data_IF_653097445212
#
_entry.id   IF_653097445212
#
_cell.length_a   1.000
_cell.length_b   1.000
_cell.length_c   1.000
_cell.angle_alpha   90.00
_cell.angle_beta   90.00
_cell.angle_gamma   90.00
#
_symmetry.space_group_name_H-M   'P 1'
#
loop_
_entity.id
_entity.type
_entity.pdbx_description
1 polymer ?
#
# COMPACT_ATOMS: atom_id res chain seq x y z
N UNK A 1 12.33 -57.81 -14.20
CA UNK A 1 11.23 -57.17 -14.80
C UNK A 1 12.09 -55.60 -14.83
N UNK A 2 11.90 -54.71 -15.75
CA UNK A 2 12.30 -53.44 -15.57
C UNK A 2 10.49 -52.60 -15.10
N UNK A 3 10.66 -52.82 -14.14
CA UNK A 3 8.83 -52.55 -13.20
C UNK A 3 8.56 -51.12 -13.48
N UNK A 4 9.64 -50.04 -13.69
CA UNK A 4 9.63 -48.48 -13.85
C UNK A 4 9.71 -48.24 -15.28
N UNK A 5 10.35 -48.85 -16.18
CA UNK A 5 10.23 -49.18 -17.72
C UNK A 5 11.63 -47.85 -18.14
N UNK A 6 12.27 -47.30 -17.11
CA UNK A 6 13.73 -46.53 -17.08
C UNK A 6 14.49 -46.91 -17.97
N UNK A 7 15.37 -46.63 -18.76
CA UNK A 7 16.80 -46.81 -19.47
C UNK A 7 17.98 -47.12 -18.92
N UNK A 8 18.31 -48.75 -18.73
CA UNK A 8 18.85 -49.20 -18.11
C UNK A 8 20.86 -49.05 -18.25
N UNK A 9 20.74 -47.91 -19.12
CA UNK A 9 21.90 -47.27 -19.85
C UNK A 9 21.73 -45.57 -19.44
N UNK A 10 21.28 -45.21 -18.91
CA UNK A 10 21.20 -43.74 -18.58
C UNK A 10 20.13 -43.57 -17.40
N UNK A 11 21.31 -42.96 -16.42
CA UNK A 11 20.56 -43.36 -14.53
C UNK A 11 19.86 -42.04 -14.42
N UNK A 12 19.05 -41.25 -15.21
CA UNK A 12 18.34 -39.77 -15.44
C UNK A 12 17.77 -40.43 -16.75
N UNK A 13 16.41 -40.75 -16.97
CA UNK A 13 15.87 -41.59 -18.12
C UNK A 13 15.19 -40.38 -18.92
N UNK A 14 14.18 -39.89 -18.11
CA UNK A 14 13.81 -38.08 -18.96
C UNK A 14 14.83 -36.58 -19.30
N UNK A 15 16.09 -37.32 -17.85
CA UNK A 15 17.12 -35.59 -18.37
C UNK A 15 16.15 -34.45 -17.80
N UNK A 16 15.25 -34.41 -16.36
CA UNK A 16 15.40 -33.27 -15.78
C UNK A 16 16.36 -32.63 -14.96
N UNK A 17 17.23 -33.58 -14.43
CA UNK A 17 18.21 -33.56 -13.45
C UNK A 17 18.13 -34.27 -12.33
N UNK A 18 17.07 -34.97 -11.92
CA UNK A 18 16.96 -36.12 -10.76
C UNK A 18 16.89 -37.19 -11.47
N UNK A 19 18.12 -38.03 -10.60
CA UNK A 19 18.12 -39.31 -10.88
C UNK A 19 17.22 -40.97 -10.63
N UNK A 20 16.92 -41.50 -11.60
CA UNK A 20 15.67 -42.54 -11.51
C UNK A 20 15.64 -42.98 -9.93
N UNK A 21 16.66 -43.19 -9.62
CA UNK A 21 16.85 -43.75 -8.09
C UNK A 21 16.61 -42.93 -7.07
N UNK A 22 16.77 -41.89 -7.38
CA UNK A 22 16.15 -40.36 -6.42
C UNK A 22 14.82 -40.35 -6.59
N UNK A 23 14.19 -40.50 -7.60
CA UNK A 23 13.11 -40.23 -8.50
C UNK A 23 11.92 -41.39 -7.28
N UNK A 24 11.90 -42.44 -7.90
CA UNK A 24 11.28 -43.18 -7.47
C UNK A 24 11.53 -43.77 -5.68
N UNK A 25 12.67 -43.60 -5.14
CA UNK A 25 12.92 -44.04 -3.70
C UNK A 25 12.99 -43.09 -2.75
N UNK A 26 12.85 -42.25 -3.01
CA UNK A 26 12.75 -40.59 -2.33
C UNK A 26 11.48 -39.52 -2.36
N UNK A 27 11.82 -39.37 -3.69
CA UNK A 27 10.85 -37.89 -3.90
C UNK A 27 9.54 -38.74 -4.53
N UNK A 28 8.71 -40.11 -5.24
CA UNK A 28 7.95 -40.66 -5.41
C UNK A 28 7.27 -39.95 -6.78
N UNK A 29 8.30 -39.68 -7.59
CA UNK A 29 8.35 -39.08 -8.81
C UNK A 29 8.22 -40.33 -10.16
N UNK A 30 7.80 -39.59 -11.35
CA UNK A 30 8.08 -40.49 -12.42
C UNK A 30 9.29 -40.60 -13.40
N UNK A 31 10.34 -41.37 -13.32
CA UNK A 31 11.13 -41.35 -13.81
C UNK A 31 11.62 -40.97 -15.67
N UNK A 32 9.90 -41.35 -16.11
CA UNK A 32 9.96 -40.97 -17.56
C UNK A 32 9.10 -39.45 -17.84
N UNK A 33 9.27 -38.56 -16.71
CA UNK A 33 8.11 -37.70 -17.13
C UNK A 33 8.99 -36.50 -16.11
N UNK A 34 9.55 -35.78 -17.32
CA UNK A 34 10.08 -34.75 -16.17
C UNK A 34 9.62 -33.41 -15.20
N UNK A 35 7.94 -33.62 -15.42
CA UNK A 35 7.53 -32.40 -14.53
C UNK A 35 5.69 -33.48 -14.10
N UNK A 36 6.23 -34.19 -12.84
CA UNK A 36 5.79 -35.38 -12.31
C UNK A 36 4.17 -34.69 -12.08
N UNK A 37 3.62 -33.72 -11.89
CA UNK A 37 2.79 -33.27 -10.95
C UNK A 37 2.07 -32.24 -12.20
N UNK A 38 2.63 -31.72 -12.53
CA UNK A 38 1.87 -31.15 -14.09
C UNK A 38 1.71 -29.49 -13.45
N UNK A 39 2.58 -28.98 -12.53
CA UNK A 39 2.52 -27.44 -12.51
C UNK A 39 3.46 -26.58 -12.90
N UNK A 40 4.18 -27.20 -13.63
CA UNK A 40 5.08 -26.81 -15.21
C UNK A 40 6.77 -26.46 -14.56
N UNK A 41 6.88 -27.15 -13.41
CA UNK A 41 8.45 -27.16 -12.84
C UNK A 41 8.71 -28.48 -13.04
N UNK A 42 9.71 -28.49 -13.20
CA UNK A 42 10.51 -29.60 -13.19
C UNK A 42 10.87 -30.46 -11.73
N UNK A 43 11.31 -31.73 -11.92
CA UNK A 43 10.90 -32.34 -10.67
C UNK A 43 12.49 -32.01 -10.24
N UNK A 44 13.64 -32.05 -11.10
CA UNK A 44 14.91 -31.99 -10.53
C UNK A 44 15.14 -30.63 -10.43
N UNK A 45 14.17 -29.62 -11.02
CA UNK A 45 14.72 -28.07 -10.46
C UNK A 45 13.71 -27.87 -9.16
N UNK A 46 12.73 -28.57 -8.74
CA UNK A 46 12.21 -28.58 -7.60
C UNK A 46 13.04 -28.45 -6.35
N UNK A 47 13.44 -30.11 -6.66
CA UNK A 47 13.97 -30.75 -5.67
C UNK A 47 15.93 -30.06 -5.12
N UNK A 48 15.78 -29.61 -6.58
CA UNK A 48 17.38 -28.79 -6.39
C UNK A 48 17.81 -27.45 -6.00
N UNK A 49 16.74 -26.54 -6.28
CA UNK A 49 16.78 -25.09 -6.75
C UNK A 49 15.12 -24.63 -5.73
N UNK A 50 14.41 -25.24 -5.83
CA UNK A 50 13.22 -24.31 -5.31
C UNK A 50 12.91 -25.43 -4.00
N UNK A 51 12.93 -26.12 -3.40
CA UNK A 51 12.52 -27.22 -2.63
C UNK A 51 10.94 -27.05 -2.21
N UNK A 52 10.65 -27.67 -3.50
CA UNK A 52 9.27 -27.54 -3.39
C UNK A 52 9.16 -29.35 -3.67
N UNK A 53 7.75 -29.61 -3.71
CA UNK A 53 7.72 -31.29 -3.27
C UNK A 53 7.25 -31.59 -4.97
N UNK A 54 8.16 -32.27 -5.87
CA UNK A 54 7.78 -32.28 -6.84
C UNK A 54 6.62 -33.48 -7.53
N UNK A 55 5.93 -33.41 -6.72
CA UNK A 55 4.79 -35.01 -6.65
C UNK A 55 3.37 -33.83 -6.24
N UNK A 56 3.86 -32.65 -5.93
CA UNK A 56 2.11 -32.10 -4.97
C UNK A 56 2.73 -30.76 -5.54
N UNK A 57 1.51 -30.49 -6.83
CA UNK A 57 1.43 -29.52 -7.73
C UNK A 57 1.41 -27.66 -6.72
N UNK A 58 1.13 -27.65 -5.46
CA UNK A 58 0.71 -26.69 -5.03
C UNK A 58 1.50 -27.29 -3.17
N UNK A 59 2.91 -26.93 -2.86
CA UNK A 59 3.43 -27.00 -1.85
C UNK A 59 3.40 -26.91 -0.17
N UNK A 60 2.42 -25.46 -0.20
CA UNK A 60 2.37 -25.12 0.50
C UNK A 60 0.89 -24.82 0.86
N UNK A 61 0.27 -25.43 -0.35
CA UNK A 61 -1.11 -25.19 -0.28
C UNK A 61 -2.11 -23.81 0.30
N UNK A 62 -1.87 -23.09 -0.25
CA UNK A 62 -1.96 -21.97 -0.15
C UNK A 62 -3.30 -21.55 -1.88
N UNK A 63 -3.23 -22.34 -2.40
CA UNK A 63 -4.06 -22.34 -3.83
C UNK A 63 -3.35 -22.33 -4.90
N UNK A 64 -1.90 -21.44 -4.71
CA UNK A 64 -0.99 -21.07 -6.54
C UNK A 64 -0.43 -22.54 -6.94
N UNK A 65 -0.08 -22.53 -7.71
CA UNK A 65 0.75 -23.58 -7.85
C UNK A 65 2.42 -23.10 -7.90
N UNK A 66 3.18 -24.18 -7.48
CA UNK A 66 4.26 -23.66 -7.38
C UNK A 66 5.81 -23.05 -8.47
N UNK A 67 4.65 -23.81 -9.56
CA UNK A 67 5.10 -22.98 -11.02
C UNK A 67 4.15 -21.70 -11.37
N UNK A 68 3.55 -21.71 -11.25
CA UNK A 68 3.02 -20.41 -11.09
C UNK A 68 3.55 -19.25 -10.43
N UNK A 69 3.52 -19.41 -9.02
CA UNK A 69 4.31 -18.88 -8.05
C UNK A 69 5.66 -18.45 -8.62
N UNK A 70 6.39 -18.90 -8.89
CA UNK A 70 7.84 -18.77 -9.33
C UNK A 70 7.63 -17.88 -10.69
N UNK A 71 7.59 -18.22 -11.94
CA UNK A 71 6.93 -18.01 -13.12
C UNK A 71 6.26 -16.21 -13.56
N UNK A 72 5.63 -16.53 -12.71
CA UNK A 72 4.39 -15.37 -12.52
C UNK A 72 4.03 -13.94 -11.51
N UNK A 73 4.42 -14.44 -9.84
CA UNK A 73 3.89 -14.17 -9.20
C UNK A 73 5.45 -13.14 -8.78
N UNK A 74 6.47 -14.46 -8.77
CA UNK A 74 7.75 -14.26 -7.76
C UNK A 74 7.87 -14.49 -6.12
N UNK A 75 6.40 -15.22 -5.92
CA UNK A 75 6.86 -15.05 -4.69
C UNK A 75 7.35 -16.80 -4.25
N UNK A 76 7.05 -17.00 -2.86
CA UNK A 76 7.69 -18.41 -1.99
C UNK A 76 6.91 -19.49 -2.03
N UNK A 77 6.96 -20.57 -2.89
CA UNK A 77 6.05 -21.84 -2.75
C UNK A 77 6.15 -22.34 -1.95
N UNK A 78 6.88 -22.26 -0.67
CA UNK A 78 6.99 -23.16 0.19
C UNK A 78 6.27 -22.31 1.73
N UNK A 79 5.91 -20.99 1.20
CA UNK A 79 5.48 -19.88 2.40
C UNK A 79 3.84 -19.21 1.90
N UNK A 80 3.15 -19.82 2.44
CA UNK A 80 1.36 -19.72 2.05
C UNK A 80 0.86 -18.00 2.08
N UNK A 81 1.93 -17.33 2.75
CA UNK A 81 2.17 -15.55 2.73
C UNK A 81 3.22 -15.25 2.55
N UNK A 82 3.66 -14.98 1.34
CA UNK A 82 5.05 -14.17 1.00
C UNK A 82 5.62 -12.91 1.40
N UNK A 83 4.50 -12.12 1.88
CA UNK A 83 5.20 -10.70 2.08
C UNK A 83 4.36 -10.28 3.57
N UNK A 84 4.06 -11.49 4.05
CA UNK A 84 3.84 -11.45 5.97
C UNK A 84 2.63 -10.62 6.48
N UNK A 85 1.30 -9.97 5.85
CA UNK A 85 0.44 -9.05 5.99
C UNK A 85 -0.92 -9.58 6.32
N UNK A 86 -1.15 -11.27 6.25
CA UNK A 86 -2.31 -12.25 6.76
C UNK A 86 -3.41 -12.69 6.17
N UNK A 87 -2.90 -12.26 4.60
CA UNK A 87 -3.41 -13.01 3.32
C UNK A 87 -2.61 -14.07 2.76
N UNK A 88 -3.35 -14.91 2.13
CA UNK A 88 -2.19 -15.98 1.23
C UNK A 88 -2.33 -15.69 0.32
N UNK A 89 -1.20 -15.86 -0.34
CA UNK A 89 -0.57 -15.38 -1.69
C UNK A 89 -1.70 -16.05 -3.07
N UNK A 90 -2.19 -16.96 -2.87
CA UNK A 90 -3.36 -17.78 -3.42
C UNK A 90 -4.86 -16.53 -3.36
N UNK A 91 -5.16 -16.26 -2.01
CA UNK A 91 -6.20 -15.40 -1.37
C UNK A 91 -6.14 -14.12 -2.34
N UNK A 92 -5.13 -13.71 -2.09
CA UNK A 92 -4.16 -12.15 -2.75
C UNK A 92 -4.90 -11.84 -4.04
N UNK A 93 -4.06 -13.30 -5.24
CA UNK A 93 -4.01 -13.45 -6.37
C UNK A 93 -5.96 -13.63 -6.90
N UNK A 94 -6.33 -14.47 -6.23
CA UNK A 94 -7.88 -15.12 -6.98
C UNK A 94 -8.98 -14.25 -6.39
N UNK A 95 -8.74 -13.65 -4.93
CA UNK A 95 -10.26 -12.90 -4.44
C UNK A 95 -9.83 -11.65 -4.60
N UNK A 96 -8.57 -11.09 -3.70
CA UNK A 96 -8.67 -9.58 -3.87
C UNK A 96 -7.74 -8.86 -4.60
N UNK A 97 -7.28 -9.06 -5.54
CA UNK A 97 -6.48 -9.01 -6.81
C UNK A 97 -5.21 -7.56 -6.08
N UNK A 98 -4.89 -8.09 -4.94
CA UNK A 98 -3.37 -7.59 -4.40
C UNK A 98 -2.62 -7.85 -4.88
N UNK A 99 -1.64 -7.45 -4.59
CA UNK A 99 0.06 -8.04 -5.06
C UNK A 99 0.78 -9.12 -3.57
N UNK A 100 0.55 -10.08 -3.80
CA UNK A 100 1.25 -11.11 -3.20
C UNK A 100 3.01 -11.06 -2.21
N UNK A 101 3.17 -9.63 -2.35
CA UNK A 101 4.88 -9.23 -2.34
C UNK A 101 4.84 -7.73 -1.54
N UNK A 102 3.63 -7.12 -1.33
CA UNK A 102 3.48 -5.61 -1.10
C UNK A 102 2.73 -5.91 -0.07
N UNK A 103 2.97 -6.27 1.18
CA UNK A 103 2.22 -6.05 2.21
C UNK A 103 0.93 -4.95 2.68
N UNK A 104 0.65 -3.91 1.79
CA UNK A 104 0.25 -2.94 1.49
C UNK A 104 0.10 -2.62 0.31
N UNK A 105 -0.38 -2.99 -0.71
CA UNK A 105 -0.76 -3.06 -2.44
C UNK A 105 -1.17 -1.49 -2.37
N UNK A 106 -2.27 -1.09 -1.81
CA UNK A 106 -2.16 0.70 -2.36
C UNK A 106 -2.23 1.72 -1.42
N UNK A 107 -0.97 1.28 -0.43
CA UNK A 107 -0.13 2.35 0.28
C UNK A 107 -1.07 3.03 1.18
N UNK A 108 -1.89 2.62 1.30
CA UNK A 108 -2.85 3.61 2.41
C UNK A 108 -2.78 3.52 3.67
N UNK A 109 -1.51 2.82 4.45
CA UNK A 109 -1.07 2.05 5.64
C UNK A 109 -2.15 1.43 6.31
N UNK A 110 -2.71 0.84 6.14
CA UNK A 110 -2.81 -0.86 6.28
C UNK A 110 -2.63 -1.52 5.59
N UNK A 111 -2.37 -2.93 6.38
CA UNK A 111 -1.98 -3.77 5.29
C UNK A 111 -3.12 -4.55 4.70
N UNK A 112 -3.19 -5.21 3.63
CA UNK A 112 -4.09 -5.85 2.85
C UNK A 112 -5.03 -6.82 3.51
N UNK A 113 -4.41 -7.90 4.38
CA UNK A 113 -5.04 -8.69 5.47
C UNK A 113 -5.69 -8.21 6.46
N UNK A 114 -5.07 -6.69 7.14
CA UNK A 114 -5.62 -6.10 8.06
C UNK A 114 -7.35 -5.42 7.90
N UNK A 115 -7.28 -4.68 6.11
CA UNK A 115 -8.40 -4.44 5.70
C UNK A 115 -9.41 -5.45 5.35
N UNK A 116 -9.17 -6.33 4.64
CA UNK A 116 -10.12 -7.32 4.62
C UNK A 116 -10.74 -7.98 5.71
N UNK A 117 -10.03 -8.35 6.72
CA UNK A 117 -10.33 -8.52 8.13
C UNK A 117 -11.23 -7.67 8.68
N UNK A 118 -11.02 -6.14 8.48
CA UNK A 118 -11.99 -4.87 8.46
C UNK A 118 -13.34 -4.98 7.90
N UNK A 119 -13.25 -5.36 6.62
CA UNK A 119 -14.18 -5.16 5.70
C UNK A 119 -13.47 -4.15 5.05
N UNK A 120 -12.49 -3.47 4.81
CA UNK A 120 -11.91 -2.71 4.21
C UNK A 120 -11.88 -2.69 2.38
N UNK A 121 -11.40 -1.97 1.77
CA UNK A 121 -10.70 -2.78 0.38
C UNK A 121 -9.28 -2.32 0.15
N UNK A 122 -8.47 -3.53 -0.05
CA UNK A 122 -7.14 -3.27 -0.42
C UNK A 122 -6.57 -3.05 -1.33
N UNK A 123 -7.56 -2.36 -1.99
CA UNK A 123 -7.49 -1.28 -3.36
C UNK A 123 -7.51 -0.36 -3.47
N UNK A 124 -8.00 0.41 -2.31
CA UNK A 124 -8.44 1.46 -1.86
C UNK A 124 -7.90 2.24 -0.28
N UNK A 125 -6.54 3.55 -0.90
CA UNK A 125 -5.86 3.87 0.35
C UNK A 125 -6.71 4.69 0.98
N UNK A 126 -8.27 5.31 0.64
CA UNK A 126 -8.75 6.16 0.81
C UNK A 126 -9.58 5.31 2.32
N UNK A 127 -9.86 4.23 2.28
CA UNK A 127 -10.76 3.37 3.69
C UNK A 127 -9.72 2.74 4.31
N UNK A 128 -8.39 2.18 4.10
CA UNK A 128 -7.63 1.50 5.49
C UNK A 128 -7.50 2.22 6.93
N UNK A 129 -7.71 3.61 6.78
CA UNK A 129 -7.27 4.92 7.68
C UNK A 129 -8.97 4.66 8.49
N UNK A 130 -9.06 4.38 9.84
CA UNK A 130 -9.87 5.41 10.30
C UNK A 130 -9.46 6.85 10.52
N UNK A 131 -9.20 7.51 9.69
CA UNK A 131 -8.63 8.76 9.42
C UNK A 131 -9.96 9.54 9.56
N UNK A 132 -9.58 10.80 11.13
CA UNK A 132 -10.84 11.09 11.44
C UNK A 132 -11.53 12.01 10.56
N UNK A 133 -12.41 11.34 9.96
CA UNK A 133 -13.32 12.15 8.82
C UNK A 133 -13.70 13.64 9.47
N UNK A 134 -13.35 14.51 9.08
CA UNK A 134 -13.53 16.15 9.46
C UNK A 134 -14.42 15.92 8.99
N UNK A 135 -15.99 15.94 9.94
CA UNK A 135 -17.26 16.00 9.93
C UNK A 135 -17.49 17.74 9.66
N UNK A 136 -17.82 18.21 8.16
CA UNK A 136 -17.55 19.73 7.68
C UNK A 136 -19.02 20.23 8.09
N UNK A 137 -19.31 20.60 9.20
CA UNK A 137 -20.49 21.32 9.80
C UNK A 137 -20.34 22.56 8.93
N UNK A 138 -21.73 23.22 8.94
CA UNK A 138 -21.66 24.73 8.65
C UNK A 138 -20.91 25.76 9.59
N UNK A 139 -20.06 26.57 9.05
CA UNK A 139 -19.79 27.80 10.19
C UNK A 139 -18.17 27.04 11.18
N UNK A 140 -18.53 25.59 10.86
CA UNK A 140 -17.06 25.19 12.53
C UNK A 140 -15.96 25.09 11.07
N UNK A 141 -14.84 25.53 12.28
CA UNK A 141 -13.74 25.73 11.14
C UNK A 141 -12.98 24.20 12.06
N UNK A 142 -12.18 23.29 10.67
CA UNK A 142 -11.24 22.17 11.64
C UNK A 142 -10.01 22.54 10.55
N UNK A 143 -9.64 22.06 11.88
CA UNK A 143 -8.10 22.25 11.62
C UNK A 143 -7.49 20.65 11.60
N UNK A 144 -6.69 20.72 10.54
CA UNK A 144 -5.62 19.88 9.49
C UNK A 144 -4.08 19.60 10.44
N UNK A 145 -4.04 19.07 11.87
CA UNK A 145 -2.83 18.81 12.34
C UNK A 145 -2.54 17.88 11.75
N UNK A 146 -1.03 18.43 11.47
CA UNK A 146 -0.12 17.32 11.46
C UNK A 146 0.93 17.26 9.48
N UNK A 147 -0.38 18.52 8.85
CA UNK A 147 0.14 18.82 7.49
C UNK A 147 1.60 19.54 7.64
N UNK A 148 2.46 18.40 7.13
CA UNK A 148 4.03 19.32 7.25
C UNK A 148 4.67 19.43 6.09
N UNK A 149 5.06 21.00 6.37
CA UNK A 149 5.60 21.93 4.68
C UNK A 149 7.51 21.45 5.01
N UNK A 150 8.17 21.45 4.10
CA UNK A 150 9.67 21.95 3.61
C UNK A 150 10.03 22.97 4.30
N UNK A 151 11.06 23.10 4.80
CA UNK A 151 11.05 24.64 5.83
C UNK A 151 11.24 25.55 5.02
N UNK A 152 10.50 26.68 5.30
CA UNK A 152 10.65 27.81 4.75
C UNK A 152 9.55 27.56 3.82
N UNK A 153 9.07 26.58 2.92
CA UNK A 153 8.60 26.40 1.71
C UNK A 153 7.15 25.66 2.06
N UNK A 154 6.24 26.24 0.88
CA UNK A 154 5.09 25.55 0.34
C UNK A 154 4.80 23.93 0.15
N UNK A 155 5.74 23.25 -0.48
CA UNK A 155 6.45 21.71 -0.21
C UNK A 155 5.64 21.03 0.57
N UNK A 156 4.75 20.33 0.07
CA UNK A 156 3.90 19.70 1.38
C UNK A 156 4.86 18.27 0.94
N UNK A 157 4.93 17.99 2.59
CA UNK A 157 6.01 16.80 2.29
C UNK A 157 5.16 15.15 2.68
N UNK A 158 5.85 13.54 2.22
CA UNK A 158 4.96 12.72 2.03
C UNK A 158 4.21 12.51 3.87
N UNK A 159 4.46 12.61 4.75
CA UNK A 159 4.16 12.35 5.78
C UNK A 159 2.95 13.82 6.11
N UNK A 160 2.71 14.16 5.41
CA UNK A 160 1.08 14.66 5.00
C UNK A 160 0.29 14.04 4.39
N UNK A 161 0.44 13.11 3.48
CA UNK A 161 -0.47 12.52 2.36
C UNK A 161 -1.61 11.74 3.50
N UNK A 162 -1.41 11.10 4.86
CA UNK A 162 -2.56 10.22 5.23
C UNK A 162 -3.92 11.63 5.86
N UNK A 163 -2.94 12.54 6.35
CA UNK A 163 -4.08 13.71 6.67
C UNK A 163 -4.61 14.66 5.44
N UNK A 164 -4.63 14.58 4.43
CA UNK A 164 -5.23 15.11 3.32
C UNK A 164 -5.95 14.24 2.30
N UNK A 165 -5.53 12.70 2.61
CA UNK A 165 -6.45 11.49 1.91
C UNK A 165 -7.77 11.67 3.23
N UNK A 166 -8.27 12.55 3.80
CA UNK A 166 -8.69 12.24 5.26
C UNK A 166 -9.80 13.65 4.49
N UNK A 167 -9.19 14.63 4.45
CA UNK A 167 -9.59 15.85 4.19
C UNK A 167 -10.20 15.27 2.40
N UNK A 168 -9.82 14.64 1.12
CA UNK A 168 -9.83 14.65 0.14
C UNK A 168 -11.23 13.69 0.14
N UNK A 169 -11.65 12.31 1.05
CA UNK A 169 -12.53 11.70 1.23
C UNK A 169 -13.67 12.61 1.86
N UNK A 170 -13.48 13.42 2.46
CA UNK A 170 -14.88 14.72 3.34
C UNK A 170 -15.39 15.28 2.31
N UNK A 171 -14.43 15.97 0.92
CA UNK A 171 -15.11 16.37 -0.04
C UNK A 171 -15.50 15.50 -1.17
N UNK A 172 -15.46 14.37 -0.86
CA UNK A 172 -16.16 13.36 -1.87
C UNK A 172 -17.34 12.59 -1.24
N UNK A 173 -17.03 12.48 0.10
CA UNK A 173 -18.60 12.34 0.50
C UNK A 173 -19.99 13.40 0.67
N UNK A 174 -19.19 14.55 0.44
CA UNK A 174 -20.18 15.73 0.47
C UNK A 174 -19.53 16.79 -0.28
N UNK A 175 -20.10 16.19 -1.72
CA UNK A 175 -20.16 17.51 -3.17
C UNK A 175 -20.28 18.38 -3.52
N UNK A 176 -20.95 18.64 -2.31
CA UNK A 176 -21.74 20.36 -2.17
C UNK A 176 -21.06 21.41 -1.43
N UNK A 177 -19.97 20.37 -0.41
CA UNK A 177 -19.44 21.02 0.08
C UNK A 177 -18.16 22.20 -0.27
N UNK A 178 -18.39 23.90 -0.26
CA UNK A 178 -17.64 24.63 -0.05
C UNK A 178 -16.75 24.58 1.13
N UNK A 179 -15.32 25.09 0.87
CA UNK A 179 -14.44 25.73 1.95
C UNK A 179 -13.67 26.50 1.67
N UNK A 180 -13.04 27.33 2.79
CA UNK A 180 -11.85 28.47 2.66
C UNK A 180 -11.00 27.38 3.70
N UNK A 181 -9.81 27.09 2.60
CA UNK A 181 -8.73 26.77 3.41
C UNK A 181 -7.83 27.95 3.60
N UNK A 182 -7.34 27.74 4.69
CA UNK A 182 -6.94 28.96 5.48
C UNK A 182 -5.14 28.69 6.06
N UNK A 183 -4.16 29.34 6.00
CA UNK A 183 -2.85 29.10 6.14
C UNK A 183 -2.43 30.01 7.11
N UNK A 184 -1.50 29.36 8.03
CA UNK A 184 -1.37 29.98 10.02
C UNK A 184 0.38 29.58 9.88
N UNK A 185 0.92 30.38 10.30
CA UNK A 185 2.46 30.58 10.61
C UNK A 185 2.91 30.62 12.31
N UNK A 186 3.84 30.16 12.81
CA UNK A 186 4.23 30.88 14.11
C UNK A 186 4.89 32.22 13.76
N UNK A 187 5.29 33.12 14.74
CA UNK A 187 5.99 34.24 14.42
C UNK A 187 7.23 34.65 14.73
N UNK A 188 7.78 33.43 13.72
CA UNK A 188 9.40 33.43 13.58
C UNK A 188 9.51 34.06 12.29
N UNK A 189 10.33 35.17 12.30
CA UNK A 189 10.15 36.02 10.88
C UNK A 189 10.00 36.75 10.94
N UNK A 190 10.02 37.60 9.18
CA UNK A 190 9.48 38.71 8.93
C UNK A 190 7.58 38.24 8.74
N UNK A 191 6.56 39.17 9.00
CA UNK A 191 5.40 39.33 9.21
C UNK A 191 5.05 39.06 7.27
N UNK A 192 5.45 39.73 6.55
CA UNK A 192 5.28 39.61 5.03
C UNK A 192 5.88 38.40 4.27
N UNK A 193 6.64 37.76 4.81
CA UNK A 193 7.13 36.47 3.95
C UNK A 193 5.81 35.55 4.84
N UNK A 194 5.88 35.75 6.43
CA UNK A 194 4.93 34.66 6.74
C UNK A 194 3.15 34.64 6.30
N UNK A 195 2.99 36.11 5.86
CA UNK A 195 1.58 36.40 4.80
C UNK A 195 1.54 35.40 3.65
N UNK A 196 3.26 35.66 2.93
CA UNK A 196 3.08 35.35 1.80
C UNK A 196 3.13 34.00 2.22
N UNK A 197 3.41 33.16 2.47
CA UNK A 197 4.19 31.40 3.00
C UNK A 197 2.66 30.83 3.67
N UNK A 198 1.99 31.15 4.45
CA UNK A 198 0.58 31.10 4.46
C UNK A 198 -0.21 30.74 3.75
N UNK A 199 -0.51 31.90 2.39
CA UNK A 199 -1.18 32.17 1.21
C UNK A 199 -0.51 30.40 0.40
N UNK A 200 0.59 30.70 0.17
CA UNK A 200 1.02 29.55 -0.68
C UNK A 200 0.75 28.44 -0.01
N UNK A 201 1.34 28.28 1.25
CA UNK A 201 1.07 26.97 2.06
C UNK A 201 -0.42 26.56 1.42
N UNK A 202 -1.57 27.45 1.86
CA UNK A 202 -3.21 26.85 1.84
C UNK A 202 -3.53 26.36 0.37
N UNK A 203 -3.03 27.14 -0.89
CA UNK A 203 -2.43 26.83 -2.26
C UNK A 203 -2.08 25.83 -2.68
N UNK A 204 -0.85 25.27 -2.14
CA UNK A 204 -0.10 23.87 -2.16
C UNK A 204 -1.16 22.71 -1.43
N UNK A 205 -2.01 22.91 -0.47
CA UNK A 205 -3.18 22.13 -0.07
C UNK A 205 -4.37 21.87 -1.27
N UNK A 206 -4.68 23.19 -1.68
CA UNK A 206 -5.67 23.20 -2.47
C UNK A 206 -5.42 22.53 -4.10
N UNK A 207 -4.11 22.72 -4.50
CA UNK A 207 -3.60 22.16 -5.66
C UNK A 207 -3.52 20.70 -5.54
N UNK A 208 -3.18 20.05 -4.18
CA UNK A 208 -3.02 18.73 -4.07
C UNK A 208 -4.51 18.22 -4.00
N UNK A 209 -5.63 18.80 -3.61
CA UNK A 209 -7.00 18.24 -3.59
C UNK A 209 -7.27 17.80 -4.96
N UNK A 210 -7.50 19.07 -5.76
CA UNK A 210 -7.65 19.32 -7.03
C UNK A 210 -7.24 18.43 -7.73
N UNK A 211 -5.73 17.62 -7.91
CA UNK A 211 -4.99 16.97 -8.76
C UNK A 211 -6.03 15.43 -8.69
N UNK A 212 -6.98 15.69 -7.38
CA UNK A 212 -7.13 13.95 -6.88
C UNK A 212 -8.89 14.01 -7.33
N UNK A 213 -9.24 15.46 -7.53
CA UNK A 213 -10.57 15.42 -8.45
C UNK A 213 -11.75 16.29 -7.54
N UNK A 214 -11.38 16.78 -6.18
CA UNK A 214 -12.01 17.97 -6.11
C UNK A 214 -11.87 18.98 -6.72
N UNK A 215 -13.33 19.60 -7.18
CA UNK A 215 -13.94 20.94 -8.08
C UNK A 215 -13.22 22.60 -7.56
N UNK A 216 -12.18 22.65 -8.30
CA UNK A 216 -11.18 23.80 -7.87
C UNK A 216 -12.29 24.84 -7.34
N UNK A 217 -13.65 25.26 -7.86
CA UNK A 217 -14.65 26.20 -7.20
C UNK A 217 -15.22 25.82 -6.37
N UNK A 218 -14.77 24.82 -5.55
CA UNK A 218 -15.43 24.55 -4.14
C UNK A 218 -14.31 25.02 -3.16
N UNK A 219 -13.19 25.15 -3.39
CA UNK A 219 -11.92 25.24 -2.86
C UNK A 219 -11.70 26.98 -3.27
N UNK A 220 -11.53 27.84 -1.98
CA UNK A 220 -10.62 29.25 -1.61
C UNK A 220 -9.89 28.79 -0.90
N UNK A 221 -8.70 30.04 -0.75
CA UNK A 221 -7.07 29.71 -0.26
C UNK A 221 -7.08 31.66 0.88
N UNK A 222 -6.62 31.26 2.14
CA UNK A 222 -6.27 32.37 2.34
C UNK A 222 -4.88 32.36 3.50
N UNK A 223 -3.96 32.95 3.36
CA UNK A 223 -3.23 33.00 3.68
C UNK A 223 -3.26 34.39 5.35
N UNK A 224 -3.16 34.15 6.65
CA UNK A 224 -3.19 34.15 8.02
C UNK A 224 -1.70 34.96 8.26
N UNK A 225 -0.81 34.47 7.74
CA UNK A 225 0.38 34.63 8.55
C UNK A 225 0.51 34.12 9.75
N UNK A 226 1.21 34.87 11.59
CA UNK A 226 1.17 35.05 12.49
C UNK A 226 -0.30 35.58 13.51
N UNK A 227 -0.76 35.99 12.37
CA UNK A 227 -2.03 36.78 13.13
C UNK A 227 -3.11 36.20 13.19
N UNK A 228 -3.66 35.24 13.48
CA UNK A 228 -4.11 34.08 14.23
C UNK A 228 -3.90 33.28 14.57
N UNK A 229 -2.88 33.03 15.73
CA UNK A 229 -2.37 32.19 16.97
C UNK A 229 -3.67 31.37 17.77
N UNK A 230 -3.41 30.06 17.43
CA UNK A 230 -4.48 29.23 18.81
C UNK A 230 -3.91 29.25 19.97
N UNK A 231 -2.41 29.10 20.02
CA UNK A 231 -1.44 29.43 21.04
C UNK A 231 -0.62 29.78 21.15
N UNK A 232 0.20 30.82 22.48
CA UNK A 232 1.01 31.41 22.53
C UNK A 232 2.41 31.07 21.87
N UNK A 233 3.15 31.95 21.03
CA UNK A 233 4.42 31.59 20.26
C UNK A 233 5.73 31.54 21.19
N UNK A 234 5.19 30.98 22.46
CA UNK A 234 6.61 30.51 23.85
C UNK A 234 7.17 29.44 23.73
N UNK A 235 6.50 28.55 22.89
CA UNK A 235 7.41 27.01 23.13
C UNK A 235 7.21 26.45 21.53
N UNK A 236 8.31 25.68 21.09
CA UNK A 236 8.47 25.01 20.13
C UNK A 236 7.50 24.18 19.49
N UNK A 237 6.71 23.85 20.60
CA UNK A 237 5.85 22.88 20.69
C UNK A 237 4.53 23.94 20.28
N UNK A 238 4.05 24.91 21.19
CA UNK A 238 2.98 25.53 20.58
C UNK A 238 3.19 26.68 19.06
N UNK A 239 4.47 26.80 18.62
CA UNK A 239 5.06 27.24 17.35
C UNK A 239 4.28 26.02 16.27
N UNK A 240 4.15 24.90 16.87
CA UNK A 240 4.08 24.16 15.38
C UNK A 240 2.76 23.76 15.59
N UNK A 241 1.69 23.94 16.34
CA UNK A 241 0.51 24.25 16.85
C UNK A 241 -0.25 25.24 15.87
N UNK A 242 0.79 26.31 15.80
CA UNK A 242 0.48 27.82 14.91
C UNK A 242 0.64 27.39 13.82
N UNK A 243 1.11 26.46 13.18
CA UNK A 243 2.06 26.22 11.92
C UNK A 243 1.24 25.03 11.38
N UNK A 244 -0.36 25.39 11.13
CA UNK A 244 -1.33 24.62 10.80
C UNK A 244 -2.19 25.11 9.39
N UNK A 245 -3.23 24.15 8.91
CA UNK A 245 -3.99 24.71 7.74
C UNK A 245 -5.56 24.44 8.70
N UNK A 246 -6.05 25.25 8.38
CA UNK A 246 -7.82 25.03 8.90
C UNK A 246 -8.98 24.80 7.45
N UNK A 247 -9.32 24.01 7.62
CA UNK A 247 -11.17 23.90 6.59
C UNK A 247 -11.90 24.89 7.22
N UNK A 248 -12.60 26.08 6.80
CA UNK A 248 -14.04 26.20 6.88
C UNK A 248 -15.16 25.98 6.07
N UNK A 249 -16.14 25.60 6.47
CA UNK A 249 -17.13 25.34 5.50
C UNK A 249 -17.88 26.71 5.24
N UNK A 250 -17.92 26.61 4.03
CA UNK A 250 -18.64 28.32 3.63
C UNK A 250 -19.92 27.63 2.96
N UNK A 251 -19.86 26.61 2.28
CA UNK A 251 -21.49 26.08 1.70
C UNK A 251 -21.55 24.64 2.21
#
# INVERSE_FOLDING_TARGET
VNTHKTNPTRPDTDGDGLADGAEVNTHRTDPNNEDTDGDGLKDGEEVTTHKTNPSNPDTDNDGLKDGEEIRQYSTNPTNRDSDGDGLTDGDEVRKHNTNPKDPDTDKGSMKDGDEVAKGKNPLNPADDVDRPKPKLEMGKKIVLEGIVFETGKATIKPESEPILLGALETFTENPEVEVLITGHTDNVGRRDKNMKLSADRAESVKAWLVARGVSPSRLTTKGFGPDKPIVPNDSDENKQKNRRIEFERTK
#
